data_IF_600080934694
#
_entry.id   IF_600080934694
#
_cell.length_a   1.000
_cell.length_b   1.000
_cell.length_c   1.000
_cell.angle_alpha   90.00
_cell.angle_beta   90.00
_cell.angle_gamma   90.00
#
_symmetry.space_group_name_H-M   'P 1'
#
loop_
_entity.id
_entity.type
_entity.pdbx_description
1 polymer ?
#
# COMPACT_ATOMS: atom_id res chain seq x y z
N UNK A 1 24.46 -5.56 9.73
CA UNK A 1 24.17 -6.08 8.41
C UNK A 1 22.36 -6.22 8.40
N UNK A 2 21.53 -5.48 7.16
CA UNK A 2 20.30 -6.02 6.97
C UNK A 2 20.19 -7.04 6.60
N UNK A 3 19.04 -8.35 7.13
CA UNK A 3 18.63 -9.34 6.90
C UNK A 3 18.25 -9.24 5.29
N UNK A 4 18.87 -9.86 4.25
CA UNK A 4 18.86 -10.09 3.04
C UNK A 4 18.70 -11.63 2.56
N UNK A 5 17.83 -12.28 1.63
CA UNK A 5 17.46 -13.22 1.06
C UNK A 5 18.49 -13.31 -0.92
N UNK A 6 19.15 -13.99 -0.58
CA UNK A 6 20.15 -13.59 -1.76
C UNK A 6 19.74 -13.28 -3.18
N UNK A 7 18.09 -15.01 -3.20
CA UNK A 7 17.74 -15.28 -4.50
C UNK A 7 16.62 -13.96 -4.47
N UNK A 8 15.65 -13.93 -3.57
CA UNK A 8 14.78 -12.57 -3.87
C UNK A 8 15.89 -11.18 -4.20
N UNK A 9 16.62 -11.32 -3.22
CA UNK A 9 17.37 -9.90 -3.63
C UNK A 9 17.78 -9.68 -5.21
N UNK A 10 18.54 -10.97 -6.22
CA UNK A 10 19.13 -10.77 -7.25
C UNK A 10 17.76 -10.80 -8.17
N UNK A 11 16.72 -11.49 -8.26
CA UNK A 11 15.69 -11.34 -8.88
C UNK A 11 15.31 -10.11 -9.00
N UNK A 12 14.98 -9.36 -7.78
CA UNK A 12 13.98 -8.18 -7.80
C UNK A 12 15.11 -6.71 -8.28
N UNK A 13 16.38 -7.29 -7.98
CA UNK A 13 17.33 -6.37 -8.48
C UNK A 13 17.59 -6.40 -9.93
N UNK A 14 17.35 -7.75 -10.65
CA UNK A 14 16.93 -7.79 -12.17
C UNK A 14 15.68 -6.97 -12.46
N UNK A 15 14.80 -7.51 -11.82
CA UNK A 15 13.37 -5.97 -12.48
C UNK A 15 13.81 -5.12 -12.30
N UNK A 16 14.50 -4.21 -11.54
CA UNK A 16 15.01 -3.37 -11.09
C UNK A 16 15.68 -2.69 -12.49
N UNK A 17 16.72 -3.41 -13.09
CA UNK A 17 17.32 -2.80 -14.25
C UNK A 17 16.91 -3.33 -15.23
N UNK A 18 15.35 -4.03 -15.78
CA UNK A 18 14.69 -4.16 -16.57
C UNK A 18 14.19 -2.66 -17.19
N UNK A 19 13.56 -2.06 -15.67
CA UNK A 19 13.43 -0.77 -15.52
C UNK A 19 14.01 0.56 -15.92
N UNK A 20 15.20 0.69 -15.36
CA UNK A 20 16.12 1.30 -16.03
C UNK A 20 17.57 0.57 -15.75
N UNK A 21 18.22 0.46 -16.77
CA UNK A 21 19.98 -0.44 -17.02
C UNK A 21 20.69 0.54 -17.01
N UNK A 22 20.20 1.57 -17.19
CA UNK A 22 21.73 2.56 -16.57
C UNK A 22 22.07 2.93 -15.37
N UNK A 23 20.80 2.74 -14.34
CA UNK A 23 21.20 3.28 -13.00
C UNK A 23 21.39 1.97 -12.39
N UNK A 24 22.94 1.92 -11.83
CA UNK A 24 23.78 1.21 -11.10
C UNK A 24 23.00 1.09 -9.71
N UNK A 25 22.81 -0.05 -9.23
CA UNK A 25 22.42 0.13 -7.33
C UNK A 25 23.54 1.18 -6.59
N UNK A 26 24.42 0.76 -7.17
CA UNK A 26 26.04 1.92 -6.13
C UNK A 26 25.25 3.50 -6.25
N UNK A 27 24.42 3.90 -6.95
CA UNK A 27 24.17 5.22 -7.76
C UNK A 27 22.88 5.73 -6.82
N UNK A 28 22.34 5.07 -6.57
CA UNK A 28 20.85 5.43 -6.11
C UNK A 28 20.93 6.04 -4.52
N UNK A 29 20.32 7.10 -4.60
CA UNK A 29 20.27 7.95 -3.28
C UNK A 29 19.45 6.93 -2.13
N UNK A 30 18.30 6.32 -3.14
CA UNK A 30 17.31 5.93 -2.10
C UNK A 30 17.77 4.45 -1.48
N UNK A 31 19.12 3.74 -1.88
CA UNK A 31 19.42 2.19 -1.83
C UNK A 31 19.23 1.83 -0.57
N UNK A 32 19.60 2.69 0.52
CA UNK A 32 19.83 2.43 1.58
C UNK A 32 18.48 2.93 2.68
N UNK A 33 17.55 3.49 1.61
CA UNK A 33 16.12 3.92 2.76
C UNK A 33 15.30 2.78 3.14
N UNK A 34 14.26 3.13 3.92
CA UNK A 34 13.66 2.11 5.00
C UNK A 34 12.63 1.84 3.37
N UNK A 35 12.45 0.13 3.43
CA UNK A 35 11.88 -0.52 2.68
C UNK A 35 11.87 -0.23 1.25
N UNK A 36 13.13 0.37 0.55
CA UNK A 36 13.57 -0.16 -0.55
C UNK A 36 14.33 -0.95 -0.87
N UNK A 37 15.03 -1.84 0.22
CA UNK A 37 15.78 -2.85 0.23
C UNK A 37 14.84 -3.87 -0.83
N UNK A 38 15.03 -4.48 -1.74
CA UNK A 38 14.37 -5.57 -2.34
C UNK A 38 13.86 -6.86 -1.26
N UNK A 39 14.72 -7.30 -0.67
CA UNK A 39 13.89 -7.98 0.69
C UNK A 39 12.54 -7.50 1.56
N UNK A 40 13.40 -6.59 1.92
CA UNK A 40 12.16 -5.74 3.08
C UNK A 40 11.24 -5.78 2.25
N UNK A 41 11.30 -4.82 1.13
CA UNK A 41 9.77 -4.92 0.06
C UNK A 41 8.66 -6.26 -0.25
N UNK A 42 9.84 -7.44 -0.15
CA UNK A 42 9.56 -8.98 -1.02
C UNK A 42 8.53 -9.07 0.62
N UNK A 43 9.19 -9.21 1.98
CA UNK A 43 8.76 -9.77 2.57
C UNK A 43 7.71 -9.12 3.39
N UNK A 44 7.45 -7.35 3.07
CA UNK A 44 5.86 -6.89 3.25
C UNK A 44 5.16 -6.91 2.73
N UNK A 45 5.38 -7.28 1.07
CA UNK A 45 4.12 -7.64 0.25
C UNK A 45 3.30 -9.16 0.67
N UNK A 46 4.88 -10.13 0.42
CA UNK A 46 4.54 -11.10 0.69
C UNK A 46 3.82 -11.48 2.45
N UNK A 47 3.86 -10.53 3.29
CA UNK A 47 3.38 -10.50 4.44
C UNK A 47 1.66 -10.08 3.99
N UNK A 48 1.45 -9.31 3.40
CA UNK A 48 0.27 -8.94 3.48
C UNK A 48 -0.54 -9.49 2.21
N UNK A 49 0.15 -10.28 1.38
CA UNK A 49 -0.79 -11.16 0.53
C UNK A 49 -1.17 -12.23 0.91
N UNK A 50 -0.55 -13.08 2.58
CA UNK A 50 -0.94 -14.40 3.14
C UNK A 50 -1.88 -13.45 3.40
N UNK A 51 -2.00 -12.32 4.44
CA UNK A 51 -3.04 -11.37 4.93
C UNK A 51 -4.12 -11.65 4.03
N UNK A 52 -4.21 -11.12 2.94
CA UNK A 52 -5.21 -10.99 1.80
C UNK A 52 -5.85 -12.36 1.44
N UNK A 53 -5.29 -13.74 1.57
CA UNK A 53 -5.25 -15.07 0.58
C UNK A 53 -6.53 -15.29 2.04
N UNK A 54 -5.78 -15.05 3.24
CA UNK A 54 -6.07 -15.91 4.72
C UNK A 54 -8.10 -15.28 5.01
N UNK A 55 -8.19 -13.87 4.53
CA UNK A 55 -9.02 -13.03 4.42
C UNK A 55 -10.11 -13.66 3.64
N UNK A 56 -9.90 -14.22 2.18
CA UNK A 56 -10.86 -14.32 1.22
C UNK A 56 -11.11 -15.92 2.06
N UNK A 57 -10.48 -16.73 2.11
CA UNK A 57 -10.39 -17.99 3.01
C UNK A 57 -11.73 -18.24 4.19
N UNK A 58 -11.45 -17.05 4.78
CA UNK A 58 -12.25 -16.61 6.05
C UNK A 58 -13.35 -15.78 5.38
N UNK A 59 -13.51 -14.94 4.88
CA UNK A 59 -14.81 -14.41 4.34
C UNK A 59 -15.63 -15.82 3.48
N UNK A 60 -15.09 -16.69 2.72
CA UNK A 60 -15.53 -17.98 2.31
C UNK A 60 -16.57 -18.69 3.13
N UNK A 61 -15.70 -18.81 4.01
CA UNK A 61 -16.09 -20.11 5.56
C UNK A 61 -17.29 -18.91 6.26
N UNK A 62 -16.71 -17.82 6.28
CA UNK A 62 -17.77 -16.85 6.51
C UNK A 62 -19.50 -16.60 6.29
N UNK A 63 -19.63 -16.82 4.48
CA UNK A 63 -20.48 -17.00 4.04
C UNK A 63 -21.02 -18.45 3.93
N UNK A 64 -20.31 -18.98 4.03
CA UNK A 64 -21.03 -20.22 3.84
C UNK A 64 -21.53 -20.57 5.59
N UNK A 65 -21.55 -20.71 6.94
CA UNK A 65 -21.59 -20.32 7.89
C UNK A 65 -22.71 -19.34 7.71
N UNK A 66 -23.16 -18.61 7.76
CA UNK A 66 -24.48 -17.50 7.64
C UNK A 66 -25.42 -18.24 6.68
N UNK A 67 -25.13 -18.95 5.73
CA UNK A 67 -26.34 -19.22 5.04
C UNK A 67 -26.57 -20.79 5.59
N UNK A 68 -26.07 -21.44 6.38
CA UNK A 68 -26.40 -22.69 7.41
C UNK A 68 -27.20 -21.86 8.77
N UNK A 69 -26.92 -21.09 9.69
CA UNK A 69 -27.46 -20.39 10.63
C UNK A 69 -28.69 -19.10 10.07
N UNK A 70 -28.98 -18.59 8.76
CA UNK A 70 -30.51 -18.54 8.52
C UNK A 70 -31.08 -19.45 7.83
N UNK A 71 -30.74 -20.47 7.54
CA UNK A 71 -31.87 -21.67 6.94
C UNK A 71 -32.34 -22.45 8.48
N UNK A 72 -30.80 -22.41 9.34
CA UNK A 72 -31.78 -22.94 10.80
C UNK A 72 -32.59 -22.09 11.18
N UNK A 73 -32.62 -20.92 11.57
CA UNK A 73 -33.53 -19.42 11.96
C UNK A 73 -34.86 -19.93 10.90
N UNK A 74 -35.07 -20.11 9.76
CA UNK A 74 -36.20 -20.28 8.96
C UNK A 74 -36.96 -21.28 9.98
N UNK A 75 -36.26 -22.38 10.09
CA UNK A 75 -36.82 -24.11 11.01
C UNK A 75 -37.77 -23.57 12.69
N UNK A 76 -36.06 -22.65 13.02
CA UNK A 76 -36.92 -22.26 14.57
C UNK A 76 -37.35 -21.11 13.99
N UNK A 77 -38.64 -20.63 14.61
CA UNK A 77 -38.38 -19.02 14.98
C UNK A 77 -38.09 -18.47 16.19
N UNK A 78 -36.85 -17.79 16.50
CA UNK A 78 -35.84 -17.51 17.62
C UNK A 78 -36.57 -15.53 17.69
N UNK A 79 -36.90 -15.28 18.59
CA UNK A 79 -37.08 -14.01 18.83
C UNK A 79 -35.75 -13.38 18.27
N UNK A 80 -36.01 -11.75 17.84
CA UNK A 80 -35.11 -10.99 17.40
C UNK A 80 -34.13 -10.95 18.32
N UNK A 81 -33.20 -11.31 18.29
CA UNK A 81 -31.21 -11.10 18.95
C UNK A 81 -30.71 -9.94 18.15
N UNK A 82 -30.70 -9.34 18.90
CA UNK A 82 -30.19 -7.67 18.17
C UNK A 82 -29.12 -8.02 17.99
N UNK A 83 -28.34 -8.47 17.11
CA UNK A 83 -27.07 -8.34 16.92
C UNK A 83 -26.13 -7.39 17.51
N UNK A 84 -25.52 -8.05 18.31
CA UNK A 84 -24.46 -7.12 19.37
C UNK A 84 -23.44 -6.82 18.50
N UNK A 85 -22.49 -6.03 18.13
CA UNK A 85 -21.50 -5.64 17.59
C UNK A 85 -20.52 -5.90 18.70
N UNK A 86 -19.70 -6.60 17.96
CA UNK A 86 -18.52 -7.25 18.23
C UNK A 86 -17.28 -5.86 19.36
N UNK A 87 -16.67 -6.46 20.58
CA UNK A 87 -16.04 -5.52 21.33
C UNK A 87 -14.98 -4.62 20.38
N UNK A 88 -14.06 -5.38 19.31
CA UNK A 88 -13.16 -4.84 18.38
C UNK A 88 -13.92 -4.25 17.15
N UNK A 89 -15.18 -4.35 16.94
CA UNK A 89 -15.87 -4.05 15.69
C UNK A 89 -16.14 -2.21 16.18
N UNK A 90 -16.74 -1.99 17.49
CA UNK A 90 -16.69 -1.02 18.17
C UNK A 90 -15.74 -0.08 18.68
N UNK A 91 -14.62 -0.90 18.89
CA UNK A 91 -12.93 0.05 18.75
C UNK A 91 -12.50 0.60 17.72
N UNK A 92 -12.69 -0.06 16.35
CA UNK A 92 -12.37 0.12 15.57
C UNK A 92 -13.22 1.19 14.85
N UNK A 93 -14.41 1.06 14.77
CA UNK A 93 -15.28 2.25 14.05
C UNK A 93 -15.23 3.26 14.98
N UNK A 94 -14.52 3.79 15.78
CA UNK A 94 -14.26 4.69 16.35
C UNK A 94 -12.58 5.23 16.30
N UNK A 95 -12.08 4.57 15.81
CA UNK A 95 -10.61 4.80 15.39
C UNK A 95 -10.18 5.34 13.65
N UNK A 96 -11.28 4.65 13.26
CA UNK A 96 -11.76 5.07 11.74
C UNK A 96 -11.64 6.30 11.44
N UNK A 97 -12.47 7.10 11.62
CA UNK A 97 -12.13 8.46 11.69
C UNK A 97 -10.86 9.05 11.48
N UNK A 98 -10.29 8.74 12.74
CA UNK A 98 -8.72 9.23 13.18
C UNK A 98 -7.66 8.90 12.13
N UNK A 99 -7.85 7.68 11.62
CA UNK A 99 -7.16 6.63 10.69
C UNK A 99 -7.34 7.35 9.08
N UNK A 100 -8.51 8.09 9.01
CA UNK A 100 -8.96 8.05 7.34
C UNK A 100 -8.52 10.06 7.67
N UNK A 101 -8.43 10.44 8.49
CA UNK A 101 -8.12 12.01 8.85
C UNK A 101 -6.42 11.96 8.41
N UNK A 102 -5.92 11.28 9.14
CA UNK A 102 -4.05 11.30 9.07
C UNK A 102 -3.74 11.02 7.83
N UNK A 103 -4.61 9.55 7.05
CA UNK A 103 -4.51 9.60 5.53
C UNK A 103 -4.67 11.00 4.63
N UNK A 104 -5.22 11.70 5.36
CA UNK A 104 -5.70 12.81 4.48
C UNK A 104 -4.69 14.01 4.26
N UNK A 105 -3.90 14.09 5.70
CA UNK A 105 -3.64 15.14 6.30
C UNK A 105 -1.82 14.66 5.53
N UNK A 106 -1.83 13.46 5.78
CA UNK A 106 -0.42 12.85 5.09
C UNK A 106 0.03 13.10 3.69
N UNK A 107 -1.47 12.61 2.86
CA UNK A 107 -1.55 13.12 1.68
C UNK A 107 -1.68 14.62 1.05
N UNK A 108 -2.02 15.20 1.77
CA UNK A 108 -1.95 16.68 1.75
C UNK A 108 -0.39 17.18 1.73
N UNK A 109 0.62 16.46 2.81
CA UNK A 109 1.78 17.12 3.52
C UNK A 109 2.51 16.76 1.80
N UNK A 110 2.49 15.06 1.51
CA UNK A 110 3.51 14.96 0.37
C UNK A 110 2.95 15.65 -0.91
N UNK A 111 1.97 16.21 -0.90
CA UNK A 111 1.50 16.56 -2.35
C UNK A 111 1.57 18.30 -2.48
N UNK A 112 1.51 18.84 -1.29
CA UNK A 112 2.48 20.39 -0.87
C UNK A 112 4.03 20.13 -1.03
N UNK A 113 4.52 18.95 -0.23
CA UNK A 113 6.26 18.89 -0.67
C UNK A 113 6.64 18.63 -1.70
N UNK A 114 5.81 17.57 -2.65
CA UNK A 114 6.32 17.42 -3.72
C UNK A 114 6.02 18.92 -4.79
N UNK A 115 4.66 19.21 -4.90
CA UNK A 115 4.89 20.66 -5.71
C UNK A 115 5.78 21.94 -5.68
N UNK A 116 6.12 22.03 -4.15
CA UNK A 116 7.27 22.76 -3.27
C UNK A 116 8.67 22.26 -4.49
N UNK A 117 9.15 21.07 -4.04
CA UNK A 117 9.93 20.47 -4.62
C UNK A 117 10.44 20.53 -6.33
N UNK A 118 9.12 20.22 -6.74
CA UNK A 118 9.11 20.80 -8.25
C UNK A 118 9.38 21.80 -8.71
N UNK A 119 8.86 22.84 -7.84
CA UNK A 119 8.65 24.66 -8.15
C UNK A 119 10.20 24.97 -8.41
N UNK A 120 10.89 24.44 -6.63
CA UNK A 120 12.69 24.45 -7.03
C UNK A 120 13.50 24.31 -8.14
N UNK A 121 13.08 22.85 -8.59
CA UNK A 121 13.38 22.33 -9.82
C UNK A 121 13.37 22.63 -11.42
N UNK A 122 12.12 23.87 -11.13
CA UNK A 122 11.18 24.74 -12.58
C UNK A 122 10.93 23.70 -13.13
N UNK A 123 10.53 22.85 -12.73
CA UNK A 123 9.57 21.64 -13.58
C UNK A 123 8.58 22.04 -14.55
N UNK A 124 8.72 21.81 -15.99
CA UNK A 124 7.76 21.39 -16.87
C UNK A 124 6.50 20.82 -17.15
N UNK A 125 5.70 20.76 -17.13
CA UNK A 125 4.20 20.15 -17.53
C UNK A 125 5.49 18.90 -17.86
N UNK A 126 5.67 18.69 -18.75
CA UNK A 126 5.95 17.12 -19.47
C UNK A 126 7.63 17.60 -19.73
N UNK A 127 8.37 16.31 -19.98
CA UNK A 127 9.81 16.09 -20.38
C UNK A 127 10.90 16.74 -19.11
N UNK A 128 10.70 16.47 -18.09
CA UNK A 128 11.43 17.06 -17.31
C UNK A 128 12.85 16.39 -16.79
N UNK A 129 13.91 16.96 -17.02
CA UNK A 129 15.22 16.52 -16.66
C UNK A 129 15.53 15.85 -15.81
N UNK A 130 16.26 14.48 -15.84
CA UNK A 130 16.27 13.04 -14.56
C UNK A 130 17.20 13.27 -14.48
N UNK A 131 17.85 13.43 -12.76
CA UNK A 131 18.64 13.55 -12.08
C UNK A 131 19.02 12.80 -10.82
N UNK A 132 19.53 11.49 -11.17
CA UNK A 132 18.99 10.34 -9.83
C UNK A 132 20.43 10.82 -8.61
N UNK A 133 20.95 12.30 -8.66
CA UNK A 133 21.92 12.33 -7.82
C UNK A 133 21.22 13.35 -6.66
N UNK A 134 20.34 13.67 -7.29
CA UNK A 134 19.21 15.09 -5.63
C UNK A 134 18.25 13.48 -5.23
N UNK A 135 18.75 13.80 -3.99
CA UNK A 135 17.37 13.59 -3.39
C UNK A 135 16.02 14.36 -2.81
N UNK A 136 15.64 15.24 -3.50
CA UNK A 136 14.69 16.05 -3.30
C UNK A 136 13.17 15.26 -3.67
N UNK A 137 13.28 14.62 -5.10
CA UNK A 137 12.18 14.51 -5.67
C UNK A 137 12.05 12.86 -5.18
N UNK A 138 13.43 12.12 -5.01
CA UNK A 138 13.32 11.18 -4.13
C UNK A 138 12.48 10.77 -3.26
N UNK A 139 12.56 11.62 -2.20
CA UNK A 139 12.30 11.94 -1.01
C UNK A 139 10.66 11.70 -1.14
N UNK A 140 10.27 12.52 -1.75
CA UNK A 140 8.50 12.84 -1.97
C UNK A 140 7.67 11.49 -2.51
N UNK A 141 8.87 10.66 -3.44
CA UNK A 141 8.34 9.44 -4.22
C UNK A 141 8.35 8.82 -2.79
N UNK A 142 9.76 8.20 -2.31
CA UNK A 142 9.32 7.60 -1.15
C UNK A 142 8.54 7.66 -0.05
N UNK A 143 8.26 8.85 0.41
CA UNK A 143 6.93 9.48 1.48
C UNK A 143 6.05 8.61 0.83
N UNK A 144 5.63 9.44 -0.63
CA UNK A 144 4.24 8.81 -1.12
C UNK A 144 4.57 6.90 -0.93
N UNK A 145 5.28 6.22 -1.28
CA UNK A 145 5.57 5.19 -1.70
C UNK A 145 4.92 4.46 0.10
N UNK A 146 5.99 4.63 0.97
CA UNK A 146 5.86 4.63 2.57
C UNK A 146 4.03 4.94 2.98
N UNK A 147 3.47 5.92 2.41
CA UNK A 147 1.88 6.12 2.38
C UNK A 147 0.80 5.00 1.71
N UNK A 148 1.26 4.12 0.36
CA UNK A 148 1.12 3.20 -0.28
C UNK A 148 1.30 1.79 1.20
N UNK A 149 1.92 1.84 1.41
CA UNK A 149 2.71 0.54 2.67
C UNK A 149 1.09 0.98 3.99
N UNK A 150 0.70 2.34 4.19
CA UNK A 150 0.08 2.67 5.36
C UNK A 150 -1.45 2.24 4.25
N UNK A 151 -1.87 2.30 3.70
CA UNK A 151 -2.96 1.87 2.69
C UNK A 151 -3.65 0.52 2.86
N UNK A 152 -2.54 -0.39 3.35
CA UNK A 152 -2.45 -1.67 3.72
C UNK A 152 -3.61 -1.95 4.98
N UNK A 153 -3.44 -1.02 6.13
CA UNK A 153 -4.28 -0.95 6.73
C UNK A 153 -6.01 -0.56 6.57
N UNK A 154 -6.17 -0.19 5.59
CA UNK A 154 -7.64 -0.26 4.54
C UNK A 154 -7.96 -1.64 4.37
N UNK A 155 -7.22 -2.81 4.06
CA UNK A 155 -7.76 -3.98 4.21
C UNK A 155 -8.28 -4.73 5.72
N UNK A 156 -6.52 -4.33 6.64
CA UNK A 156 -7.18 -4.84 7.94
C UNK A 156 -8.76 -4.11 8.82
N UNK A 157 -8.85 -3.25 8.78
CA UNK A 157 -9.74 -2.41 9.00
C UNK A 157 -10.93 -3.01 8.43
N UNK A 158 -10.87 -3.24 7.23
CA UNK A 158 -12.35 -4.09 6.49
C UNK A 158 -12.60 -5.25 7.03
N UNK A 159 -11.80 -6.09 7.02
CA UNK A 159 -11.56 -6.85 7.84
C UNK A 159 -12.14 -8.13 9.26
N UNK A 160 -11.47 -6.64 9.74
CA UNK A 160 -11.92 -6.87 11.35
C UNK A 160 -13.13 -6.35 11.56
N UNK A 161 -13.45 -5.29 10.95
CA UNK A 161 -14.98 -4.73 10.96
C UNK A 161 -16.04 -5.59 10.01
N UNK A 162 -15.73 -7.13 9.65
CA UNK A 162 -16.49 -6.96 8.58
C UNK A 162 -17.46 -7.38 7.64
N UNK A 163 -16.78 -5.83 6.80
CA UNK A 163 -17.47 -5.25 5.86
C UNK A 163 -16.89 -5.61 4.52
N UNK A 164 -17.22 -6.76 4.57
CA UNK A 164 -17.06 -7.84 3.45
C UNK A 164 -17.60 -7.01 2.12
N UNK A 165 -18.70 -6.65 1.81
CA UNK A 165 -19.08 -5.63 0.90
C UNK A 165 -17.71 -4.60 0.21
N UNK A 166 -17.13 -4.38 1.17
CA UNK A 166 -15.57 -3.20 0.65
C UNK A 166 -14.81 -4.43 0.52
N UNK A 167 -14.02 -5.68 0.86
CA UNK A 167 -13.28 -6.67 0.47
C UNK A 167 -13.47 -6.70 -0.88
N UNK A 168 -13.19 -6.65 -1.84
CA UNK A 168 -13.79 -6.54 -3.65
C UNK A 168 -11.97 -7.42 -3.59
N UNK A 169 -12.24 -7.89 -5.21
CA UNK A 169 -11.25 -8.25 -5.98
C UNK A 169 -10.17 -7.13 -6.31
N UNK A 170 -11.02 -5.84 -6.37
CA UNK A 170 -10.05 -4.61 -7.28
C UNK A 170 -9.86 -4.03 -6.39
N UNK A 171 -10.08 -4.11 -5.07
CA UNK A 171 -9.65 -3.55 -3.62
C UNK A 171 -8.03 -4.31 -3.80
N UNK A 172 -7.78 -5.28 -2.93
CA UNK A 172 -6.53 -5.88 -3.08
C UNK A 172 -5.64 -6.01 -3.97
N UNK A 173 -6.36 -5.86 -5.40
CA UNK A 173 -5.80 -5.72 -6.69
C UNK A 173 -4.61 -4.05 -6.94
N UNK A 174 -5.67 -3.20 -6.34
CA UNK A 174 -5.30 -1.81 -6.39
C UNK A 174 -4.04 -1.38 -5.70
N UNK A 175 -3.89 -2.32 -4.05
CA UNK A 175 -2.92 -2.05 -3.27
C UNK A 175 -2.09 -2.59 -3.55
N UNK A 176 -1.91 -3.83 -4.04
CA UNK A 176 -1.27 -5.01 -4.40
C UNK A 176 -0.31 -4.07 -5.63
N UNK A 177 -0.96 -3.72 -6.60
CA UNK A 177 -0.37 -3.29 -7.66
C UNK A 177 0.15 -1.60 -7.73
N UNK A 178 -0.15 -0.92 -7.11
CA UNK A 178 0.44 0.71 -6.36
C UNK A 178 1.46 0.30 -5.62
N UNK A 179 1.21 -0.67 -4.52
CA UNK A 179 2.60 -0.84 -3.54
C UNK A 179 4.00 -1.02 -4.85
N UNK A 180 3.43 -2.26 -5.17
CA UNK A 180 4.66 -2.39 -6.51
C UNK A 180 5.17 -1.41 -7.54
N UNK A 181 4.46 -0.95 -8.09
CA UNK A 181 4.83 0.14 -8.84
C UNK A 181 5.44 1.23 -8.18
N UNK A 182 5.18 2.00 -7.21
CA UNK A 182 5.88 2.72 -6.22
C UNK A 182 7.12 2.38 -5.75
N UNK A 183 7.32 1.38 -5.31
CA UNK A 183 8.65 0.71 -5.13
C UNK A 183 9.66 0.26 -6.28
N UNK A 184 8.85 -0.03 -7.61
CA UNK A 184 9.92 0.21 -8.72
C UNK A 184 10.21 1.95 -8.70
N UNK A 185 9.22 2.62 -8.87
CA UNK A 185 9.87 4.23 -9.01
C UNK A 185 10.42 4.67 -7.96
N UNK A 186 10.15 4.28 -6.96
CA UNK A 186 11.20 4.70 -5.41
C UNK A 186 12.58 4.36 -5.46
N UNK A 187 13.04 2.75 -6.60
CA UNK A 187 13.89 2.39 -6.38
C UNK A 187 14.78 2.72 -8.02
N UNK A 188 14.01 2.54 -8.50
CA UNK A 188 14.82 3.30 -9.97
C UNK A 188 13.96 4.34 -10.91
N UNK A 189 13.02 5.16 -10.79
CA UNK A 189 12.27 5.76 -10.98
C UNK A 189 11.82 7.26 -10.63
N UNK A 190 12.76 7.31 -9.39
CA UNK A 190 12.32 8.39 -8.55
C UNK A 190 12.58 10.04 -9.00
N UNK A 191 12.92 10.28 -10.06
CA UNK A 191 12.80 11.63 -10.56
C UNK A 191 12.43 12.06 -12.31
N UNK A 192 12.35 13.38 -11.90
CA UNK A 192 11.36 13.73 -13.49
C UNK A 192 10.08 14.16 -13.51
N UNK A 193 9.49 13.50 -14.36
CA UNK A 193 8.02 13.32 -14.43
C UNK A 193 7.31 12.56 -13.26
N UNK A 194 7.81 11.40 -12.49
CA UNK A 194 6.89 10.67 -11.89
C UNK A 194 6.51 11.40 -10.42
N UNK A 195 6.88 13.32 -10.64
CA UNK A 195 6.32 13.84 -9.98
C UNK A 195 4.69 14.25 -9.58
N UNK A 196 4.28 14.10 -10.99
CA UNK A 196 2.81 13.86 -11.36
C UNK A 196 2.04 12.61 -10.39
N UNK A 197 2.72 11.75 -10.55
CA UNK A 197 1.90 10.47 -9.93
C UNK A 197 1.35 11.06 -8.20
N UNK A 198 2.38 11.62 -7.50
CA UNK A 198 2.42 12.27 -6.66
C UNK A 198 1.29 13.31 -5.89
N UNK A 199 1.13 14.02 -7.30
CA UNK A 199 0.72 15.21 -7.14
C UNK A 199 -1.32 15.48 -7.87
N UNK A 200 -1.06 14.55 -8.61
CA UNK A 200 -2.34 14.16 -9.68
C UNK A 200 -3.07 13.04 -8.78
N UNK A 201 -3.67 12.83 -7.43
CA UNK A 201 -4.05 11.92 -7.25
C UNK A 201 -5.21 12.58 -6.28
#
# INVERSE_FOLDING_TARGET
MAFTIPFVHNLLESILKFFNPSLKQGRRVTRNWFLVNPTHFFIVLFVYTIFVVASYLYKVYYASKQKSDKTLSKIKPSSSSKYKNGRIEVIVEKMLPVYNLSQVLLSLFITVLTIYEARKRKFSLFYNYVDFSKANIALCCWLFYLNKMLDFMDTILIVARKKWNQFTFLHAYHHISIFLVMWINTSVGYDGDIYYIVTAK
#
